data_IF_325091917620
#
_entry.id   IF_325091917620
#
_cell.length_a   1.000
_cell.length_b   1.000
_cell.length_c   1.000
_cell.angle_alpha   90.00
_cell.angle_beta   90.00
_cell.angle_gamma   90.00
#
_symmetry.space_group_name_H-M   'P 1'
#
loop_
_entity.id
_entity.type
_entity.pdbx_description
1 polymer ?
#
# COMPACT_ATOMS: atom_id res chain seq x y z
N UNK A 1 34.14 10.46 -0.37
CA UNK A 1 32.84 10.01 -1.40
C UNK A 1 31.89 10.21 -0.78
N UNK A 2 31.10 10.61 -1.72
CA UNK A 2 29.47 11.22 -0.83
C UNK A 2 28.91 9.90 -0.89
N UNK A 3 28.47 8.99 -0.21
CA UNK A 3 27.38 7.90 -0.21
C UNK A 3 26.07 8.63 0.12
N UNK A 4 24.85 7.85 -1.42
CA UNK A 4 23.66 8.61 -0.95
C UNK A 4 23.29 7.43 -0.26
N UNK A 5 21.99 8.37 0.85
CA UNK A 5 21.21 7.08 1.92
C UNK A 5 20.79 6.67 1.08
N UNK A 6 20.39 5.05 1.35
CA UNK A 6 19.73 4.05 1.25
C UNK A 6 17.96 3.85 1.83
N UNK A 7 17.33 3.81 0.52
CA UNK A 7 15.85 3.78 1.65
C UNK A 7 15.77 2.86 2.37
N UNK A 8 14.85 2.62 2.89
CA UNK A 8 14.69 1.51 4.06
C UNK A 8 13.24 0.75 3.50
N UNK A 9 12.95 0.54 2.93
CA UNK A 9 12.07 -0.23 2.30
C UNK A 9 11.37 -1.25 3.20
N UNK A 10 12.02 -2.31 4.23
CA UNK A 10 11.26 -2.89 5.19
C UNK A 10 10.75 -2.09 6.30
N UNK A 11 11.13 -1.26 6.78
CA UNK A 11 10.93 -0.37 7.96
C UNK A 11 9.93 0.80 7.46
N UNK A 12 9.96 1.32 5.87
CA UNK A 12 8.84 2.06 5.57
C UNK A 12 7.74 1.18 5.74
N UNK A 13 7.50 -0.09 5.41
CA UNK A 13 6.43 -1.24 4.85
C UNK A 13 6.26 -1.70 6.34
N UNK A 14 6.81 -1.98 7.48
CA UNK A 14 6.17 -1.56 8.82
C UNK A 14 5.28 -0.49 9.34
N UNK A 15 5.92 0.58 9.09
CA UNK A 15 5.58 1.90 9.43
C UNK A 15 4.40 2.21 8.80
N UNK A 16 4.21 1.92 7.62
CA UNK A 16 3.25 1.72 6.87
C UNK A 16 1.51 0.90 7.35
N UNK A 17 2.32 -0.65 7.86
CA UNK A 17 1.16 -1.25 8.02
C UNK A 17 0.41 -1.27 9.46
N UNK A 18 1.10 -0.20 10.70
CA UNK A 18 0.69 0.38 11.53
C UNK A 18 -0.03 1.28 11.41
N UNK A 19 -0.82 1.89 10.77
CA UNK A 19 -1.53 2.87 9.71
C UNK A 19 -2.39 2.06 8.74
N UNK A 20 -2.03 0.98 8.39
CA UNK A 20 -3.34 0.06 7.20
C UNK A 20 -4.58 0.31 7.22
N UNK A 21 -5.29 0.81 7.93
CA UNK A 21 -6.90 1.10 8.38
C UNK A 21 -6.63 2.78 7.54
N UNK A 22 -6.18 3.64 8.41
CA UNK A 22 -5.73 4.87 7.94
C UNK A 22 -5.11 5.26 6.02
N UNK A 23 -4.25 4.00 6.15
CA UNK A 23 -4.35 4.27 4.66
C UNK A 23 -5.32 3.78 3.68
N UNK A 24 -5.74 2.55 3.95
CA UNK A 24 -6.93 1.75 3.08
C UNK A 24 -8.06 3.12 2.90
N UNK A 25 -8.58 3.63 4.14
CA UNK A 25 -9.45 4.26 4.03
C UNK A 25 -9.12 5.73 2.75
N UNK A 26 -8.06 6.05 2.88
CA UNK A 26 -7.58 7.44 1.86
C UNK A 26 -7.13 6.88 0.65
N UNK A 27 -6.57 5.98 0.25
CA UNK A 27 -6.21 4.87 -0.80
C UNK A 27 -7.38 4.33 -1.87
N UNK A 28 -8.23 3.90 -0.96
CA UNK A 28 -9.55 3.13 -1.72
C UNK A 28 -10.67 3.82 -0.39
N UNK A 29 -11.23 5.00 -0.51
CA UNK A 29 -12.84 5.55 0.21
C UNK A 29 -13.97 4.75 -0.17
N UNK A 30 -13.63 4.19 -1.49
CA UNK A 30 -14.89 3.54 -1.92
C UNK A 30 -15.59 1.78 -0.96
N UNK A 31 -14.33 1.61 -0.16
CA UNK A 31 -14.12 0.23 0.66
C UNK A 31 -14.84 0.18 1.81
N UNK A 32 -14.91 -0.97 2.17
CA UNK A 32 -15.08 -1.47 3.70
C UNK A 32 -14.11 -2.59 4.23
N UNK A 33 -14.37 -2.54 5.66
CA UNK A 33 -13.59 -3.56 6.07
C UNK A 33 -14.55 -4.36 6.34
N UNK A 34 -13.86 -5.77 6.30
CA UNK A 34 -14.49 -7.13 6.93
C UNK A 34 -13.68 -7.98 7.63
N UNK A 35 -13.97 -7.73 9.47
CA UNK A 35 -12.60 -8.47 9.82
C UNK A 35 -11.11 -7.82 9.75
N UNK A 36 -10.09 -8.64 8.91
CA UNK A 36 -8.61 -8.14 8.93
C UNK A 36 -8.58 -7.34 7.49
N UNK A 37 -9.90 -7.52 6.96
CA UNK A 37 -9.71 -7.15 5.49
C UNK A 37 -10.27 -5.70 4.89
N UNK A 38 -10.06 -5.14 4.36
CA UNK A 38 -10.44 -4.13 3.67
C UNK A 38 -10.77 -4.44 2.23
N UNK A 39 -11.62 -4.18 1.50
CA UNK A 39 -12.53 -4.86 0.92
C UNK A 39 -12.90 -3.63 -0.31
N UNK A 40 -12.28 -4.03 -1.50
CA UNK A 40 -12.63 -2.55 -2.42
C UNK A 40 -12.91 -2.57 -3.85
N UNK A 41 -13.10 -1.91 -4.71
CA UNK A 41 -12.94 -1.79 -5.88
C UNK A 41 -11.27 -1.77 -6.53
N UNK A 42 -11.19 -2.28 -7.60
CA UNK A 42 -9.89 -2.06 -7.92
C UNK A 42 -10.01 -0.64 -9.00
N UNK A 43 -9.29 0.66 -8.42
CA UNK A 43 -9.00 1.70 -8.88
C UNK A 43 -8.87 1.79 -10.28
N UNK A 44 -7.14 0.97 -10.24
CA UNK A 44 -7.20 0.14 -12.16
C UNK A 44 -7.69 -0.38 -12.89
N UNK A 45 -9.02 -0.61 -12.69
CA UNK A 45 -10.12 -1.45 -13.39
C UNK A 45 -11.52 -0.45 -13.49
N UNK A 46 -12.17 -1.02 -14.26
CA UNK A 46 -13.51 -0.53 -14.49
C UNK A 46 -14.43 -1.57 -13.41
N UNK A 47 -14.36 -1.91 -12.10
CA UNK A 47 -14.96 -2.60 -11.56
C UNK A 47 -16.56 -1.90 -10.77
N UNK A 48 -17.28 -2.27 -11.21
CA UNK A 48 -18.40 -2.14 -10.18
C UNK A 48 -19.13 -1.95 -9.27
N UNK A 49 -18.73 -3.60 -8.17
CA UNK A 49 -18.64 -3.45 -7.10
C UNK A 49 -17.63 -3.75 -6.52
N UNK A 50 -17.04 -3.82 -4.98
CA UNK A 50 -16.52 -4.46 -4.28
C UNK A 50 -16.56 -5.75 -4.19
N UNK A 51 -15.07 -6.17 -3.89
CA UNK A 51 -15.17 -7.90 -3.54
C UNK A 51 -14.28 -8.78 -4.33
N UNK A 52 -13.63 -8.40 -5.42
CA UNK A 52 -12.13 -8.68 -6.15
C UNK A 52 -11.06 -8.68 -5.36
N UNK A 53 -10.57 -7.14 -5.04
CA UNK A 53 -9.87 -6.21 -4.61
C UNK A 53 -9.78 -6.51 -3.07
N UNK A 54 -8.96 -7.21 -2.37
CA UNK A 54 -8.60 -7.03 -0.87
C UNK A 54 -7.29 -6.38 -0.59
N UNK A 55 -7.12 -6.18 0.81
CA UNK A 55 -5.80 -5.56 1.62
C UNK A 55 -6.17 -6.33 2.84
N UNK A 56 -5.29 -7.22 3.47
CA UNK A 56 -4.88 -7.74 4.52
C UNK A 56 -4.42 -6.61 5.54
N UNK A 57 -5.42 -6.10 6.41
CA UNK A 57 -5.03 -5.11 7.40
C UNK A 57 -4.14 -5.09 8.45
N UNK A 58 -3.81 -6.57 8.59
CA UNK A 58 -3.09 -7.00 9.42
C UNK A 58 -1.26 -7.08 8.96
N UNK A 59 -1.64 -8.00 7.97
CA UNK A 59 -0.30 -8.37 7.15
C UNK A 59 0.39 -7.61 6.36
N UNK A 60 -0.41 -6.94 5.88
CA UNK A 60 -0.30 -5.70 4.08
C UNK A 60 -0.53 -6.43 3.08
N UNK A 61 -0.43 -7.41 2.83
CA UNK A 61 -1.16 -8.09 1.50
C UNK A 61 -2.08 -8.16 0.89
N UNK A 62 -2.14 -7.91 -0.35
CA UNK A 62 -2.91 -7.64 -1.02
C UNK A 62 -2.92 -8.23 -2.11
N UNK A 63 -4.21 -8.76 -3.06
CA UNK A 63 -4.27 -8.79 -4.04
C UNK A 63 -5.83 -8.86 -4.78
N UNK A 64 -5.99 -9.08 -6.23
CA UNK A 64 -7.02 -8.44 -6.88
C UNK A 64 -7.44 -10.00 -7.48
N UNK A 65 -7.99 -10.92 -7.42
CA UNK A 65 -9.04 -12.24 -7.43
C UNK A 65 -9.39 -11.99 -8.55
N UNK A 66 -9.51 -11.12 -9.44
CA UNK A 66 -10.09 -11.20 -11.15
C UNK A 66 -8.79 -11.32 -11.62
N UNK A 67 -8.11 -10.26 -11.42
CA UNK A 67 -6.84 -10.05 -12.45
C UNK A 67 -5.59 -10.87 -12.17
N UNK A 68 -5.38 -11.50 -10.88
CA UNK A 68 -4.40 -11.81 -10.46
C UNK A 68 -3.42 -11.12 -9.89
N UNK A 69 -3.17 -9.94 -9.66
CA UNK A 69 -2.16 -8.73 -9.08
C UNK A 69 -2.44 -9.04 -7.87
N UNK A 70 -0.92 -8.73 -7.29
CA UNK A 70 -1.27 -9.36 -5.98
C UNK A 70 0.35 -8.21 -5.42
N UNK A 71 0.38 -8.08 -4.03
CA UNK A 71 1.42 -8.09 -3.39
C UNK A 71 1.27 -8.11 -2.24
N UNK A 72 2.74 -8.21 -1.76
CA UNK A 72 3.38 -8.53 -0.33
C UNK A 72 3.11 -7.65 1.06
N UNK A 73 3.14 -5.99 0.80
CA UNK A 73 3.21 -5.15 1.43
C UNK A 73 2.77 -4.13 1.12
N UNK A 74 2.34 -2.41 2.17
CA UNK A 74 1.67 -1.38 1.32
C UNK A 74 2.40 -0.59 0.10
N UNK A 75 3.51 -0.97 0.29
CA UNK A 75 4.36 0.07 -0.15
C UNK A 75 4.26 -0.60 -1.91
N UNK A 76 4.06 -1.82 -2.46
CA UNK A 76 4.08 -2.56 -3.33
C UNK A 76 2.35 -2.18 -3.71
N UNK A 77 1.44 -2.06 -2.53
CA UNK A 77 0.17 -1.52 -3.01
C UNK A 77 0.21 -0.12 -3.86
N UNK A 78 0.55 0.61 -2.92
CA UNK A 78 0.83 2.36 -3.42
C UNK A 78 1.78 2.66 -4.70
N UNK A 79 2.40 1.51 -5.05
CA UNK A 79 3.15 1.62 -6.42
C UNK A 79 2.17 1.39 -7.21
N UNK A 80 1.47 -0.10 -6.39
CA UNK A 80 0.36 -0.13 -8.08
C UNK A 80 -0.87 0.77 -8.07
N UNK A 81 -1.42 1.21 -7.42
CA UNK A 81 -2.48 1.77 -7.09
C UNK A 81 -2.68 3.31 -7.85
N UNK A 82 -1.26 4.16 -7.68
CA UNK A 82 -0.73 5.16 -8.27
C UNK A 82 -0.01 5.12 -9.40
N UNK A 83 0.39 3.94 -9.95
CA UNK A 83 1.18 3.61 -11.26
C UNK A 83 2.64 4.21 -11.64
N UNK A 84 3.51 4.07 -9.75
CA UNK A 84 4.36 4.98 -9.31
C UNK A 84 5.47 3.20 -9.30
N UNK A 85 6.95 3.82 -9.08
CA UNK A 85 7.78 2.65 -8.86
C UNK A 85 7.83 2.46 -7.17
N UNK A 86 8.37 1.38 -6.91
CA UNK A 86 8.23 1.24 -4.93
C UNK A 86 9.12 2.38 -4.51
N UNK A 87 10.23 2.79 -5.55
CA UNK A 87 10.78 4.03 -4.57
C UNK A 87 10.00 5.29 -4.55
N UNK A 88 9.34 5.25 -5.19
CA UNK A 88 8.07 6.62 -5.20
C UNK A 88 7.31 6.65 -4.43
N UNK A 89 7.04 5.26 -4.67
CA UNK A 89 5.82 4.99 -3.54
C UNK A 89 6.30 4.95 -1.88
N UNK A 90 7.61 4.25 -2.17
CA UNK A 90 8.05 4.53 -0.43
C UNK A 90 8.20 5.80 0.12
N UNK A 91 8.66 6.80 -0.91
CA UNK A 91 9.16 7.89 -0.64
C UNK A 91 7.75 9.09 0.34
N UNK A 92 6.69 8.38 -1.33
CA UNK A 92 5.47 9.04 -0.67
C UNK A 92 4.87 8.57 0.80
N UNK A 93 4.69 7.11 0.79
CA UNK A 93 4.24 7.13 2.05
C UNK A 93 4.80 7.80 3.35
N UNK A 94 6.02 8.02 3.42
CA UNK A 94 7.04 8.66 4.08
C UNK A 94 6.79 9.64 4.45
N UNK A 95 6.46 10.46 3.28
CA UNK A 95 6.07 11.86 3.55
C UNK A 95 4.55 11.54 4.24
N UNK A 96 3.65 10.75 4.25
CA UNK A 96 2.84 10.94 4.50
C UNK A 96 2.54 10.60 5.96
N UNK A 97 3.61 10.00 6.30
CA UNK A 97 3.62 9.20 7.92
C UNK A 97 4.67 10.60 8.48
N UNK A 98 5.08 11.06 7.69
CA UNK A 98 5.93 12.01 8.67
C UNK A 98 7.23 11.42 8.81
N UNK A 99 7.91 10.34 8.41
CA UNK A 99 9.14 9.70 8.86
C UNK A 99 9.88 9.45 7.77
N UNK A 100 11.01 9.49 8.23
CA UNK A 100 12.24 9.38 7.21
C UNK A 100 12.27 8.22 6.49
N UNK A 101 12.59 8.53 4.94
CA UNK A 101 12.73 6.80 4.37
C UNK A 101 13.91 5.96 4.07
N UNK A 102 15.35 6.64 4.55
CA UNK A 102 16.56 6.74 5.00
C UNK A 102 16.62 5.90 5.90
N UNK A 103 17.76 5.01 5.84
CA UNK A 103 18.74 4.54 6.86
C UNK A 103 19.66 5.43 7.35
N UNK A 104 19.26 5.22 8.78
CA UNK A 104 20.11 6.08 9.81
C UNK A 104 19.39 7.06 9.96
#
# INVERSE_FOLDING_TARGET
MRVSPSINFARIARMALMHSDSLCRRWLPDGYQDGKEWIARNPRRTDRRPGSFKVNLSTGRWGDFATGDKGGDLVALAAYLFGISQKDAALRIAEMLRVSPYDG
#
